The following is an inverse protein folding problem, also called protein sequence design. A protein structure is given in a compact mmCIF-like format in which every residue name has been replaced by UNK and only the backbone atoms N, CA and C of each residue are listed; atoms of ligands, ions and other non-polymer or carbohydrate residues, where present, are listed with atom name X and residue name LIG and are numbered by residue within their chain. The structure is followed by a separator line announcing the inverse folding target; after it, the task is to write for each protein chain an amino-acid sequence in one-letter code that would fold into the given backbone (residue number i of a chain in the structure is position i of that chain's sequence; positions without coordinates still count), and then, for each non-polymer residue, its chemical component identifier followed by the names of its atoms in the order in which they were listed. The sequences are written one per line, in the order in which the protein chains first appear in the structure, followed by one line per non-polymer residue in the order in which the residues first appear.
data_IF_379259674501
#
_entry.id   IF_379259674501
#
_cell.length_a   1.000
_cell.length_b   1.000
_cell.length_c   1.000
_cell.angle_alpha   90.00
_cell.angle_beta   90.00
_cell.angle_gamma   90.00
#
_symmetry.space_group_name_H-M   'P 1'
#
loop_
_entity.id
_entity.type
_entity.pdbx_description
1 polymer ?
#
# COMPACT_ATOMS: atom_id res chain seq x y z
N UNK A 1 6.86 -55.75 -34.58
CA UNK A 1 6.81 -55.32 -32.97
C UNK A 1 8.61 -54.76 -32.80
N UNK A 2 8.54 -53.16 -32.27
CA UNK A 2 8.19 -52.83 -31.40
C UNK A 2 8.31 -50.98 -31.79
N UNK A 3 7.50 -50.47 -31.73
CA UNK A 3 7.60 -48.68 -31.79
C UNK A 3 8.52 -47.92 -30.90
N UNK A 4 8.40 -46.82 -31.72
CA UNK A 4 9.07 -45.60 -31.59
C UNK A 4 8.40 -45.10 -30.58
N UNK A 5 9.36 -44.44 -29.70
CA UNK A 5 8.29 -43.66 -28.57
C UNK A 5 9.85 -42.65 -28.43
N UNK A 6 9.48 -41.20 -28.75
CA UNK A 6 10.12 -40.24 -28.53
C UNK A 6 9.36 -39.98 -27.10
N UNK A 7 10.17 -39.40 -26.35
CA UNK A 7 9.79 -39.01 -25.12
C UNK A 7 10.23 -37.63 -25.15
N UNK A 8 8.87 -36.68 -24.89
CA UNK A 8 8.83 -35.12 -24.83
C UNK A 8 8.93 -34.67 -23.51
N UNK A 9 9.75 -33.06 -24.19
CA UNK A 9 9.78 -32.23 -23.19
C UNK A 9 8.46 -31.30 -23.02
N UNK A 10 8.00 -31.72 -21.57
CA UNK A 10 7.03 -31.01 -20.81
C UNK A 10 7.29 -29.86 -20.11
N UNK A 11 6.80 -29.04 -20.92
CA UNK A 11 6.48 -27.28 -20.70
C UNK A 11 5.22 -27.47 -19.48
N UNK A 12 5.90 -26.95 -18.55
CA UNK A 12 4.87 -26.15 -17.79
C UNK A 12 4.65 -24.95 -17.83
N UNK A 13 3.93 -24.29 -18.86
CA UNK A 13 3.32 -23.19 -18.02
C UNK A 13 1.80 -23.03 -18.20
N UNK A 14 1.04 -23.05 -17.23
CA UNK A 14 -0.37 -22.69 -17.22
C UNK A 14 -0.45 -22.35 -15.94
N UNK A 15 -0.14 -20.47 -16.40
CA UNK A 15 -0.54 -19.33 -15.42
C UNK A 15 -1.85 -18.74 -16.22
N UNK A 16 -2.79 -18.74 -16.35
CA UNK A 16 -3.93 -18.31 -16.73
C UNK A 16 -4.56 -17.38 -16.66
N UNK A 17 -4.05 -16.78 -17.93
CA UNK A 17 -4.78 -15.13 -18.68
C UNK A 17 -5.99 -14.57 -17.89
N UNK A 18 -5.88 -13.04 -17.35
CA UNK A 18 -6.86 -12.60 -16.85
C UNK A 18 -7.79 -11.97 -18.29
N UNK A 19 -8.95 -12.15 -18.39
CA UNK A 19 -9.60 -11.67 -20.12
C UNK A 19 -9.55 -9.98 -19.35
N UNK A 20 -8.97 -9.22 -20.48
CA UNK A 20 -9.21 -7.82 -20.25
C UNK A 20 -10.85 -7.22 -20.48
N UNK A 21 -10.85 -6.68 -19.47
CA UNK A 21 -12.41 -5.75 -19.13
C UNK A 21 -11.55 -4.85 -20.13
N UNK A 22 -12.25 -4.67 -21.66
CA UNK A 22 -12.22 -3.91 -22.56
C UNK A 22 -13.33 -2.53 -21.75
N UNK A 23 -12.73 -0.97 -21.21
CA UNK A 23 -13.52 -0.21 -21.14
C UNK A 23 -13.50 0.95 -22.44
N UNK A 24 -14.19 1.06 -23.66
CA UNK A 24 -13.84 2.17 -23.99
C UNK A 24 -14.24 3.42 -24.48
N UNK A 25 -13.50 4.16 -23.54
CA UNK A 25 -13.89 5.45 -22.87
C UNK A 25 -12.24 6.25 -22.54
N UNK A 26 -11.15 5.95 -23.06
CA UNK A 26 -10.05 6.73 -22.96
C UNK A 26 -10.10 8.26 -24.16
N UNK A 27 -10.34 9.31 -23.04
CA UNK A 27 -10.61 10.68 -23.27
C UNK A 27 -8.91 11.15 -24.05
N UNK A 28 -8.60 11.51 -24.93
CA UNK A 28 -7.91 11.97 -26.12
C UNK A 28 -6.86 12.94 -25.41
N UNK A 29 -5.67 12.39 -25.68
CA UNK A 29 -4.35 13.41 -25.16
C UNK A 29 -4.44 14.94 -25.38
N UNK A 30 -4.26 15.93 -24.59
CA UNK A 30 -4.11 17.52 -25.03
C UNK A 30 -2.47 17.32 -24.86
N UNK A 31 -1.57 17.85 -26.00
CA UNK A 31 -0.39 17.78 -26.00
C UNK A 31 -0.05 19.43 -25.72
N UNK A 32 -0.28 19.78 -24.31
CA UNK A 32 0.33 21.34 -23.87
C UNK A 32 2.08 21.32 -23.31
N UNK A 33 2.57 21.62 -25.01
CA UNK A 33 3.82 22.09 -24.45
C UNK A 33 4.35 23.23 -24.17
N UNK A 34 5.19 23.66 -23.61
CA UNK A 34 5.80 24.61 -23.15
C UNK A 34 5.06 25.38 -21.64
N UNK A 35 6.13 24.64 -20.88
CA UNK A 35 6.25 25.46 -19.86
C UNK A 35 7.76 25.18 -19.00
N UNK A 36 8.86 25.70 -19.47
CA UNK A 36 9.54 26.39 -18.62
C UNK A 36 10.77 26.42 -17.06
N UNK A 37 11.04 25.54 -17.12
CA UNK A 37 11.79 24.96 -16.20
C UNK A 37 13.48 25.48 -15.79
N UNK A 38 13.33 26.62 -15.51
CA UNK A 38 14.89 27.54 -15.52
C UNK A 38 14.23 28.42 -14.10
N UNK A 39 15.12 29.14 -13.21
CA UNK A 39 15.20 30.16 -12.73
C UNK A 39 14.33 30.40 -11.38
N UNK A 40 14.70 30.04 -10.12
CA UNK A 40 15.15 30.62 -9.29
C UNK A 40 15.50 29.80 -8.28
N UNK A 41 17.46 29.40 -8.11
CA UNK A 41 18.25 29.46 -6.48
C UNK A 41 18.30 31.08 -6.23
N UNK A 42 18.04 31.04 -5.18
CA UNK A 42 18.83 32.48 -4.42
C UNK A 42 17.70 32.54 -3.14
N UNK A 43 18.68 32.74 -1.77
CA UNK A 43 19.81 32.30 -1.66
C UNK A 43 19.65 32.72 -0.34
N UNK A 44 20.68 32.23 1.01
CA UNK A 44 20.67 32.36 2.45
C UNK A 44 20.33 33.44 2.96
N UNK A 45 20.10 34.47 4.23
CA UNK A 45 20.20 35.42 5.10
C UNK A 45 19.45 35.10 6.28
N UNK A 46 19.88 35.65 7.34
CA UNK A 46 20.42 35.27 8.74
C UNK A 46 19.22 36.47 9.36
N UNK A 47 19.37 35.38 10.86
CA UNK A 47 18.99 36.69 12.10
C UNK A 47 17.50 37.20 12.38
N UNK A 48 16.67 36.97 13.70
CA UNK A 48 16.63 37.25 14.36
C UNK A 48 15.60 36.80 15.24
N UNK A 49 15.81 36.64 16.67
CA UNK A 49 14.97 36.42 17.70
C UNK A 49 14.54 37.67 18.15
N UNK A 50 13.23 37.73 19.05
CA UNK A 50 13.02 37.26 20.39
C UNK A 50 12.01 37.14 21.29
N UNK A 51 12.33 36.54 21.88
CA UNK A 51 11.53 36.86 23.29
C UNK A 51 9.93 36.67 23.94
N UNK A 52 9.74 35.87 24.86
CA UNK A 52 8.41 35.71 25.17
C UNK A 52 7.65 36.92 25.95
N UNK A 53 6.20 37.23 26.11
CA UNK A 53 5.98 36.81 27.65
C UNK A 53 4.87 35.75 28.00
N UNK A 54 4.89 34.72 29.27
CA UNK A 54 3.61 33.91 29.88
C UNK A 54 2.76 35.02 30.64
N UNK A 55 1.70 34.66 30.84
CA UNK A 55 0.83 34.25 31.91
C UNK A 55 0.08 32.99 32.46
N UNK A 56 0.59 32.38 33.55
CA UNK A 56 -0.28 32.26 35.03
C UNK A 56 -1.64 31.96 34.79
N UNK A 57 -2.10 29.98 35.11
CA UNK A 57 -3.24 29.84 36.05
C UNK A 57 -4.16 30.68 36.50
N UNK A 58 -5.41 29.75 36.42
CA UNK A 58 -6.06 28.84 37.49
C UNK A 58 -7.51 28.50 36.49
N UNK A 59 -7.31 27.04 36.92
CA UNK A 59 -8.03 26.12 37.83
C UNK A 59 -9.38 25.93 37.56
N UNK A 60 -10.08 25.08 37.53
CA UNK A 60 -11.73 24.39 37.04
C UNK A 60 -12.01 23.19 37.22
N UNK A 61 -11.62 22.29 37.67
CA UNK A 61 -12.52 20.76 38.29
C UNK A 61 -13.45 20.39 37.51
N UNK A 62 -13.47 19.01 36.77
CA UNK A 62 -14.41 18.11 36.97
C UNK A 62 -13.76 16.51 36.90
N UNK A 63 -14.51 15.64 38.00
CA UNK A 63 -14.35 14.26 38.22
C UNK A 63 -13.92 13.44 37.36
N UNK A 64 -13.01 12.13 37.54
CA UNK A 64 -12.72 11.25 37.85
C UNK A 64 -13.26 9.82 38.18
N UNK A 65 -14.09 9.19 38.25
CA UNK A 65 -14.89 8.07 38.48
C UNK A 65 -16.07 7.24 37.94
N UNK A 66 -16.10 6.75 37.55
CA UNK A 66 -16.00 5.29 37.78
C UNK A 66 -16.68 4.82 36.98
N UNK A 67 -15.71 3.81 35.59
CA UNK A 67 -16.51 2.86 34.74
C UNK A 67 -15.27 1.61 34.42
N UNK A 68 -15.61 0.86 35.02
CA UNK A 68 -14.65 -0.75 34.88
C UNK A 68 -14.13 -1.22 33.73
N UNK A 69 -12.57 -0.53 33.23
CA UNK A 69 -12.52 -1.28 31.84
C UNK A 69 -11.97 -2.66 31.51
N UNK A 70 -12.97 -3.25 32.54
CA UNK A 70 -12.76 -4.91 32.33
C UNK A 70 -14.02 -5.05 31.21
N UNK A 71 -14.79 -4.45 31.92
CA UNK A 71 -16.39 -4.78 30.72
C UNK A 71 -16.07 -4.88 28.92
N UNK A 72 -15.26 -4.01 28.49
CA UNK A 72 -14.95 -3.71 27.11
C UNK A 72 -14.21 -4.56 26.66
N UNK A 73 -13.68 -5.51 27.28
CA UNK A 73 -12.63 -6.46 26.44
C UNK A 73 -13.40 -7.74 26.15
N UNK A 74 -14.32 -8.09 25.73
CA UNK A 74 -14.69 -9.44 25.02
C UNK A 74 -15.74 -9.01 23.39
N UNK A 75 -15.38 -7.64 22.89
CA UNK A 75 -15.51 -7.83 21.75
C UNK A 75 -14.02 -8.24 20.76
N UNK A 76 -14.11 -9.49 19.65
CA UNK A 76 -13.25 -9.21 18.40
C UNK A 76 -12.07 -9.90 18.44
N UNK A 77 -12.39 -11.27 18.71
CA UNK A 77 -11.09 -11.77 17.91
C UNK A 77 -10.74 -11.55 16.41
N UNK A 78 -11.84 -11.24 16.02
CA UNK A 78 -11.71 -10.71 14.31
C UNK A 78 -10.95 -9.66 14.03
N UNK A 79 -9.70 -9.24 13.16
CA UNK A 79 -9.46 -8.26 13.01
C UNK A 79 -10.61 -7.43 12.28
N UNK A 80 -10.07 -5.80 12.59
CA UNK A 80 -11.19 -4.64 12.20
C UNK A 80 -11.27 -4.84 10.75
N UNK A 81 -12.22 -4.80 9.47
CA UNK A 81 -12.74 -4.72 8.40
C UNK A 81 -13.27 -3.70 7.77
N UNK A 82 -11.91 -2.98 6.98
CA UNK A 82 -12.32 -2.11 6.09
C UNK A 82 -12.58 -1.97 4.86
N UNK A 83 -13.64 -1.81 4.26
CA UNK A 83 -14.23 -1.96 2.56
C UNK A 83 -14.03 -0.08 2.22
N UNK A 84 -13.38 -0.18 0.77
CA UNK A 84 -13.61 0.71 0.06
C UNK A 84 -12.75 0.72 -1.31
N UNK A 85 -13.17 1.38 -2.12
CA UNK A 85 -12.92 1.73 -3.95
C UNK A 85 -11.74 2.35 -3.57
N UNK A 86 -10.34 1.38 -4.28
CA UNK A 86 -9.20 2.15 -4.48
C UNK A 86 -8.64 2.48 -5.59
N UNK A 87 -7.80 3.43 -6.44
CA UNK A 87 -7.07 3.18 -7.04
C UNK A 87 -6.11 1.80 -7.15
N UNK A 88 -6.09 0.96 -7.91
CA UNK A 88 -5.32 0.05 -7.91
C UNK A 88 -4.64 -0.13 -8.80
N UNK A 89 -2.89 -0.30 -8.55
CA UNK A 89 -2.04 0.26 -9.65
C UNK A 89 -1.17 -0.88 -9.32
N UNK A 90 -0.13 -1.24 -10.43
CA UNK A 90 0.81 -2.49 -10.17
C UNK A 90 2.12 -2.06 -10.12
N UNK A 91 3.18 -1.98 -9.68
CA UNK A 91 4.16 -1.91 -9.46
C UNK A 91 5.41 -2.94 -9.78
N UNK A 92 6.80 -2.76 -10.21
CA UNK A 92 7.86 -4.30 -10.81
C UNK A 92 9.08 -3.89 -9.82
N UNK A 93 9.19 -2.61 -9.09
CA UNK A 93 10.42 -2.53 -8.39
C UNK A 93 11.19 -2.52 -7.12
N UNK A 94 12.37 -3.33 -8.00
CA UNK A 94 12.97 -4.51 -6.42
C UNK A 94 13.57 -3.71 -5.77
N UNK A 95 13.31 -4.23 -4.30
CA UNK A 95 14.18 -3.26 -3.35
C UNK A 95 13.60 -4.20 -2.00
N UNK A 96 13.93 -3.24 -1.44
CA UNK A 96 13.73 -2.91 0.24
C UNK A 96 12.10 -2.40 0.50
N UNK A 97 11.10 -3.28 1.02
CA UNK A 97 9.81 -2.84 0.90
C UNK A 97 9.99 -2.08 3.04
N UNK A 98 8.82 -1.00 3.28
CA UNK A 98 9.06 -0.21 4.33
C UNK A 98 8.94 -1.18 5.42
N UNK A 99 8.30 -2.17 5.07
CA UNK A 99 8.51 -3.64 6.39
C UNK A 99 9.57 -4.00 6.72
N UNK A 100 10.64 -3.92 6.07
CA UNK A 100 11.97 -3.82 5.61
C UNK A 100 12.18 -5.42 4.96
N UNK A 101 11.47 -6.16 4.28
CA UNK A 101 11.75 -7.26 3.58
C UNK A 101 11.89 -7.07 1.57
N UNK A 102 12.51 -8.39 1.14
CA UNK A 102 12.84 -7.93 -0.16
C UNK A 102 11.44 -7.66 -0.65
N UNK A 103 10.95 -6.69 -1.52
CA UNK A 103 9.26 -7.03 -2.39
C UNK A 103 9.15 -8.01 -3.31
N UNK A 104 7.98 -8.25 -3.12
CA UNK A 104 7.74 -9.94 -4.25
C UNK A 104 6.41 -10.04 -4.32
N UNK A 105 5.88 -11.16 -4.92
CA UNK A 105 4.76 -11.50 -5.04
C UNK A 105 3.69 -11.87 -4.07
N UNK A 106 2.38 -11.01 -3.85
CA UNK A 106 1.37 -11.26 -2.64
C UNK A 106 1.93 -10.14 -1.84
N UNK A 107 2.79 -9.20 -2.32
CA UNK A 107 2.72 -7.98 -1.57
C UNK A 107 1.90 -6.84 -2.50
N UNK A 108 1.79 -6.12 -1.41
CA UNK A 108 1.72 -4.51 -2.10
C UNK A 108 1.75 -3.21 -0.95
N UNK A 109 1.85 -2.03 -1.82
CA UNK A 109 1.89 -1.05 -1.32
C UNK A 109 1.19 -0.53 -1.00
N UNK A 110 0.34 0.02 0.36
CA UNK A 110 -0.84 0.71 0.58
C UNK A 110 -0.47 2.13 1.15
N UNK A 111 -1.73 3.08 1.31
CA UNK A 111 -1.72 3.90 2.20
C UNK A 111 -1.40 4.28 3.22
N UNK A 112 -0.92 4.86 4.03
CA UNK A 112 -0.47 5.49 5.29
C UNK A 112 -1.57 5.12 6.78
N UNK A 113 -2.95 5.55 6.45
CA UNK A 113 -4.29 4.90 7.19
C UNK A 113 -4.00 3.58 7.23
N UNK A 114 -3.54 2.56 6.65
CA UNK A 114 -3.38 1.47 6.53
C UNK A 114 -2.21 0.67 7.55
N UNK A 115 -2.40 0.15 8.27
CA UNK A 115 -0.50 -0.80 8.96
C UNK A 115 -0.03 -1.70 7.98
N UNK A 116 1.10 -1.66 8.26
CA UNK A 116 2.08 -2.71 8.14
C UNK A 116 1.39 -4.33 8.24
N UNK A 117 1.26 -5.14 7.33
CA UNK A 117 1.47 -6.77 7.94
C UNK A 117 -0.61 -6.65 7.68
N UNK A 118 -0.87 -5.80 7.29
CA UNK A 118 -2.70 -5.61 6.78
C UNK A 118 -2.85 -6.36 5.81
N UNK A 119 -3.53 -7.02 5.54
CA UNK A 119 -3.87 -7.84 4.51
C UNK A 119 -5.09 -6.97 3.66
N UNK A 120 -4.90 -7.18 2.06
CA UNK A 120 -5.93 -6.31 1.02
C UNK A 120 -6.70 -7.37 0.48
N UNK A 121 -7.79 -8.05 0.36
CA UNK A 121 -8.29 -8.87 -0.35
C UNK A 121 -9.11 -7.88 -1.62
N UNK A 122 -8.80 -8.18 -2.75
CA UNK A 122 -9.39 -7.50 -3.95
C UNK A 122 -10.21 -8.49 -4.94
N UNK A 123 -11.72 -8.53 -4.64
CA UNK A 123 -12.82 -9.80 -5.43
C UNK A 123 -12.16 -9.25 -7.17
N UNK A 124 -12.14 -8.81 -7.53
CA UNK A 124 -11.81 -8.99 -8.87
C UNK A 124 -10.83 -9.39 -9.47
N UNK A 125 -9.35 -9.79 -8.49
CA UNK A 125 -8.00 -10.70 -8.94
C UNK A 125 -8.53 -11.54 -8.48
N UNK A 126 -9.57 -11.81 -7.35
CA UNK A 126 -9.76 -13.44 -6.52
C UNK A 126 -8.62 -13.61 -5.36
N UNK A 127 -7.56 -12.44 -5.26
CA UNK A 127 -6.72 -12.73 -4.68
C UNK A 127 -6.37 -11.47 -3.24
N UNK A 128 -6.01 -11.90 -2.33
CA UNK A 128 -5.26 -11.55 -1.25
C UNK A 128 -3.59 -11.00 -1.56
N UNK A 129 -3.17 -9.59 -0.89
CA UNK A 129 -2.06 -9.39 -0.77
C UNK A 129 -1.97 -8.92 0.56
N UNK A 130 -0.26 -8.84 1.24
CA UNK A 130 -0.31 -8.66 2.59
C UNK A 130 0.39 -6.77 1.76
N UNK A 131 0.11 -6.21 2.60
CA UNK A 131 0.99 -4.44 2.97
C UNK A 131 2.02 -4.48 3.48
N UNK A 132 2.89 -4.64 2.97
CA UNK A 132 4.63 -4.30 3.04
C UNK A 132 5.36 -3.22 2.80
N UNK A 133 4.34 -2.20 1.59
CA UNK A 133 5.13 -1.50 1.41
C UNK A 133 3.98 0.04 1.62
N UNK A 134 4.56 1.37 1.67
CA UNK A 134 3.77 2.43 1.15
C UNK A 134 4.23 3.29 0.12
N UNK A 135 2.30 3.24 -0.28
CA UNK A 135 2.43 4.46 -1.35
C UNK A 135 2.84 5.71 -1.42
N UNK A 136 3.72 6.78 -2.53
CA UNK A 136 3.85 7.54 -2.40
C UNK A 136 2.98 8.70 -1.75
N UNK A 137 3.58 9.57 -1.01
CA UNK A 137 2.71 10.88 -0.27
C UNK A 137 2.16 11.62 -1.14
N UNK A 138 1.84 12.26 -2.52
CA UNK A 138 0.76 12.28 -3.17
C UNK A 138 -0.73 10.84 -3.36
N UNK A 139 -0.58 9.80 -3.15
CA UNK A 139 -1.38 9.27 -2.63
C UNK A 139 -1.98 8.73 -1.82
N UNK A 140 -1.70 9.14 -0.56
CA UNK A 140 -2.06 9.07 0.90
C UNK A 140 -3.50 8.26 1.58
N UNK A 141 -4.89 8.68 0.27
CA UNK A 141 -5.54 8.32 0.92
C UNK A 141 -6.28 6.89 0.59
N UNK A 142 -6.18 6.79 -1.09
CA UNK A 142 -6.61 5.95 -1.84
C UNK A 142 -5.86 4.77 -2.87
N UNK A 143 -5.22 4.64 -2.81
CA UNK A 143 -4.49 3.90 -3.89
C UNK A 143 -3.66 2.94 -2.80
N UNK A 144 -3.86 1.46 -3.88
CA UNK A 144 -3.47 -0.05 -3.93
C UNK A 144 -2.16 -0.22 -4.75
N UNK A 145 -0.99 -0.73 -4.31
CA UNK A 145 -0.25 -0.64 -5.68
C UNK A 145 0.30 -2.11 -5.38
N UNK A 146 0.23 -3.17 -6.55
CA UNK A 146 -0.15 -4.52 -6.15
C UNK A 146 1.57 -4.51 -6.91
N UNK A 147 2.14 -5.53 -5.76
CA UNK A 147 3.36 -6.45 -6.85
C UNK A 147 3.56 -7.18 -8.06
N UNK A 148 3.97 -6.74 -9.00
CA UNK A 148 3.95 -7.72 -10.44
C UNK A 148 5.57 -7.80 -10.83
N UNK A 149 6.12 -9.20 -11.03
CA UNK A 149 7.62 -9.12 -11.11
C UNK A 149 7.98 -8.48 -12.47
N UNK A 150 7.33 -8.07 -13.59
CA UNK A 150 7.37 -8.05 -14.73
C UNK A 150 6.61 -6.15 -15.11
N UNK A 151 7.54 -5.51 -15.78
CA UNK A 151 7.22 -4.12 -16.18
C UNK A 151 6.15 -4.84 -17.22
N UNK A 152 6.31 -5.31 -18.64
CA UNK A 152 5.47 -5.74 -19.17
C UNK A 152 4.00 -5.99 -18.21
N UNK A 153 3.86 -6.46 -17.57
CA UNK A 153 2.73 -6.99 -16.88
C UNK A 153 2.44 -6.00 -16.34
N UNK A 154 2.91 -5.06 -15.61
CA UNK A 154 2.41 -3.75 -14.80
C UNK A 154 1.42 -2.88 -15.89
N UNK A 155 2.32 -2.62 -16.72
CA UNK A 155 1.52 -1.46 -18.45
C UNK A 155 0.47 -2.57 -18.58
N UNK A 156 0.13 -3.45 -18.66
CA UNK A 156 -0.98 -4.14 -19.35
C UNK A 156 -1.74 -4.86 -17.62
N UNK A 157 -1.60 -4.38 -16.84
CA UNK A 157 -2.75 -4.41 -15.53
C UNK A 157 -3.06 -3.04 -15.66
N UNK A 158 -2.24 -1.99 -15.96
CA UNK A 158 -2.94 -0.23 -15.89
C UNK A 158 -3.32 0.13 -14.77
N UNK A 159 -4.60 0.49 -14.52
CA UNK A 159 -4.85 1.56 -13.76
C UNK A 159 -6.57 1.23 -13.89
N UNK A 160 -6.92 0.55 -12.30
CA UNK A 160 -8.25 0.37 -12.02
C UNK A 160 -8.90 1.22 -10.92
N UNK A 161 -9.79 1.22 -10.93
CA UNK A 161 -10.84 1.82 -9.09
C UNK A 161 -11.89 0.16 -9.04
N UNK A 162 -11.19 -0.57 -8.02
CA UNK A 162 -11.79 -1.94 -7.72
C UNK A 162 -11.65 -1.68 -6.29
N UNK A 163 -13.03 -2.71 -5.50
CA UNK A 163 -13.14 -2.50 -4.43
C UNK A 163 -12.24 -3.28 -3.51
N UNK A 164 -11.72 -2.74 -2.73
CA UNK A 164 -10.44 -3.58 -1.49
C UNK A 164 -11.31 -3.58 -0.08
N UNK A 165 -10.86 -4.74 0.28
CA UNK A 165 -11.63 -5.84 1.35
C UNK A 165 -10.39 -5.33 2.37
N UNK A 166 -9.82 -4.66 3.35
CA UNK A 166 -8.35 -4.42 4.17
C UNK A 166 -8.85 -4.77 5.53
N UNK A 167 -8.46 -5.85 5.74
CA UNK A 167 -8.34 -6.42 7.45
C UNK A 167 -7.23 -6.18 8.00
N UNK A 168 -7.11 -5.09 9.09
CA UNK A 168 -6.14 -4.35 9.53
C UNK A 168 -6.11 -5.10 10.61
N UNK A 169 -4.41 -5.33 10.55
CA UNK A 169 -3.47 -5.99 11.58
C UNK A 169 -4.01 -5.64 12.96
N UNK A 170 -3.64 -6.45 14.06
CA UNK A 170 -3.95 -6.47 15.81
C UNK A 170 -2.77 -5.72 16.20
N UNK A 171 -1.72 -6.14 15.82
CA UNK A 171 -0.37 -5.19 15.83
C UNK A 171 0.13 -4.71 14.52
N UNK A 172 0.18 -3.90 14.29
CA UNK A 172 0.72 -3.21 13.20
C UNK A 172 2.69 -3.10 12.35
N UNK A 173 2.88 -3.92 12.34
CA UNK A 173 4.38 -4.09 11.93
C UNK A 173 4.93 -2.32 12.01
N UNK A 174 6.03 -2.59 12.95
CA UNK A 174 6.71 -1.09 12.44
C UNK A 174 7.85 -1.57 11.39
N UNK A 175 7.89 -0.37 10.61
CA UNK A 175 8.68 -0.23 9.83
C UNK A 175 10.73 -1.08 10.13
N UNK A 176 11.18 -1.94 9.20
CA UNK A 176 11.97 -2.55 9.09
C UNK A 176 11.60 -4.01 10.14
N UNK A 177 10.75 -4.38 10.54
CA UNK A 177 10.31 -4.89 11.92
C UNK A 177 10.27 -6.26 11.72
N UNK A 178 9.82 -6.58 9.78
CA UNK A 178 9.34 -8.35 9.43
C UNK A 178 10.52 -9.22 9.19
N UNK A 179 12.06 -8.43 9.33
CA UNK A 179 13.31 -8.65 8.66
C UNK A 179 13.71 -9.21 10.48
N UNK A 180 13.34 -8.74 11.49
CA UNK A 180 13.60 -9.24 12.81
C UNK A 180 12.95 -10.63 12.99
N UNK A 181 12.01 -10.92 12.69
CA UNK A 181 11.29 -11.66 12.77
C UNK A 181 11.44 -13.51 12.24
N UNK A 182 12.07 -13.31 11.29
CA UNK A 182 12.45 -14.32 10.39
C UNK A 182 13.69 -15.28 10.38
N UNK A 183 14.69 -14.61 11.12
CA UNK A 183 16.34 -14.60 11.44
C UNK A 183 16.70 -15.53 12.66
N UNK A 184 15.52 -15.73 13.24
CA UNK A 184 15.72 -16.48 14.69
C UNK A 184 14.81 -17.52 14.42
#
# INVERSE_FOLDING_TARGET
MLVLAFLAVEELADVTYLPALADPLAPEYIEDEDSNWEEYACEADEAAEPDAPEPSAAAGTAQAADRDPAARATRDGRGRTVKRVCRVTAYCDRGLTAAGIPSGVGQCAAPADIPLGSTVYIPALKRTFVVTDRTHRRFRHNTVDVFIPSEKQCLKFGRHYLECDFTLAKTPVRYGQLRLAQNN
#
